data_IF_663853385074
#
_entry.id   IF_663853385074
#
_cell.length_a   1.000
_cell.length_b   1.000
_cell.length_c   1.000
_cell.angle_alpha   90.00
_cell.angle_beta   90.00
_cell.angle_gamma   90.00
#
_symmetry.space_group_name_H-M   'P 1'
#
loop_
_entity.id
_entity.type
_entity.pdbx_description
1 polymer ?
#
# COMPACT_ATOMS: atom_id res chain seq x y z
N UNK A 1 -2.39 21.03 -20.69
CA UNK A 1 -3.62 21.05 -19.77
C UNK A 1 -3.54 21.54 -18.26
N UNK A 2 -4.42 23.23 -17.99
CA UNK A 2 -4.26 23.57 -17.02
C UNK A 2 -5.30 23.26 -16.22
N UNK A 3 -5.32 22.43 -15.24
CA UNK A 3 -6.80 22.11 -14.47
C UNK A 3 -6.95 23.50 -14.16
N UNK A 4 -8.00 24.50 -14.61
CA UNK A 4 -9.22 25.61 -13.97
C UNK A 4 -9.13 25.05 -12.40
N UNK A 5 -8.80 26.07 -11.51
CA UNK A 5 -9.20 25.42 -10.10
C UNK A 5 -10.56 25.90 -9.97
N UNK A 6 -12.15 25.29 -10.41
CA UNK A 6 -12.66 24.91 -9.81
C UNK A 6 -12.45 25.50 -8.33
N UNK A 7 -12.31 26.46 -7.82
CA UNK A 7 -12.17 26.39 -6.11
C UNK A 7 -13.53 25.25 -5.88
N UNK A 8 -13.04 24.50 -4.48
CA UNK A 8 -13.85 23.21 -4.35
C UNK A 8 -15.10 24.09 -3.89
N UNK A 9 -16.26 23.06 -4.32
CA UNK A 9 -17.72 23.98 -3.85
C UNK A 9 -17.64 24.31 -2.74
N UNK A 10 -17.86 25.48 -2.68
CA UNK A 10 -18.13 26.52 -1.59
C UNK A 10 -19.23 26.84 -1.02
N UNK A 11 -20.38 26.22 -2.13
CA UNK A 11 -21.76 25.84 -1.62
C UNK A 11 -22.52 25.13 -1.39
N UNK A 12 -22.17 24.31 -0.21
CA UNK A 12 -22.39 22.89 -0.02
C UNK A 12 -23.38 23.38 1.40
N UNK A 13 -24.32 23.10 1.52
CA UNK A 13 -25.71 23.75 2.42
C UNK A 13 -25.52 22.62 3.74
N UNK A 14 -24.99 22.87 4.87
CA UNK A 14 -24.75 21.42 5.69
C UNK A 14 -25.80 22.21 6.24
N UNK A 15 -27.18 20.96 6.83
CA UNK A 15 -28.30 21.91 7.50
C UNK A 15 -27.58 22.05 9.09
N UNK A 16 -26.46 21.69 9.28
CA UNK A 16 -25.81 21.90 11.03
C UNK A 16 -24.67 23.22 10.70
N UNK A 17 -24.80 24.28 10.49
CA UNK A 17 -23.90 25.25 9.98
C UNK A 17 -22.62 25.30 11.12
N UNK A 18 -22.63 24.90 12.03
CA UNK A 18 -21.56 24.93 13.31
C UNK A 18 -21.43 23.59 13.86
N UNK A 19 -21.02 22.51 12.95
CA UNK A 19 -20.87 21.44 12.93
C UNK A 19 -20.27 20.23 11.77
N UNK A 20 -19.33 20.01 11.72
CA UNK A 20 -18.83 19.57 10.73
C UNK A 20 -18.58 17.56 10.92
N UNK A 21 -18.60 16.67 10.50
CA UNK A 21 -18.00 15.91 10.41
C UNK A 21 -16.12 15.84 10.03
N UNK A 22 -15.43 15.35 10.78
CA UNK A 22 -13.86 15.55 11.06
C UNK A 22 -13.55 13.82 11.34
N UNK A 23 -12.93 13.23 10.10
CA UNK A 23 -12.29 11.44 10.67
C UNK A 23 -13.68 11.37 11.24
N UNK A 24 -14.55 10.79 10.76
CA UNK A 24 -15.65 10.15 11.47
C UNK A 24 -16.54 10.84 12.78
N UNK A 25 -15.74 11.94 13.60
CA UNK A 25 -16.24 12.71 14.25
C UNK A 25 -17.04 13.61 14.15
N UNK A 26 -18.47 14.18 15.21
CA UNK A 26 -18.87 15.01 15.03
C UNK A 26 -17.88 16.31 15.83
N UNK A 27 -17.74 17.58 15.11
CA UNK A 27 -16.79 18.31 16.01
C UNK A 27 -16.96 19.74 15.89
N UNK A 28 -17.28 20.95 16.03
CA UNK A 28 -17.37 22.29 16.21
C UNK A 28 -16.63 22.83 15.06
N UNK A 29 -17.21 23.55 14.25
CA UNK A 29 -17.00 24.07 13.22
C UNK A 29 -16.29 25.72 13.79
N UNK A 30 -15.34 25.21 14.16
CA UNK A 30 -14.54 26.54 14.31
C UNK A 30 -13.80 27.65 12.93
N UNK A 31 -13.89 27.17 11.82
CA UNK A 31 -13.29 27.52 10.58
C UNK A 31 -14.11 28.21 9.58
N UNK A 32 -15.72 28.40 9.82
CA UNK A 32 -16.50 28.88 8.60
C UNK A 32 -18.27 28.97 9.35
N UNK A 33 -18.78 30.32 10.00
CA UNK A 33 -19.72 30.17 10.02
C UNK A 33 -21.07 29.95 8.63
N UNK A 34 -20.58 29.42 7.71
CA UNK A 34 -21.46 29.42 6.77
C UNK A 34 -21.60 27.76 6.00
N UNK A 35 -20.67 27.08 6.74
CA UNK A 35 -21.10 26.02 7.15
C UNK A 35 -19.90 25.20 5.85
N UNK A 36 -18.87 25.65 5.52
CA UNK A 36 -17.81 24.83 4.93
C UNK A 36 -16.88 23.78 6.19
N UNK A 37 -16.84 23.06 5.85
CA UNK A 37 -15.89 21.49 7.25
C UNK A 37 -14.94 21.85 6.26
N UNK A 38 -14.49 22.06 5.11
CA UNK A 38 -13.31 21.99 4.34
C UNK A 38 -11.86 22.76 4.59
N UNK A 39 -11.22 22.15 5.29
CA UNK A 39 -9.57 22.99 5.90
C UNK A 39 -8.53 22.66 4.76
N UNK A 40 -7.91 23.98 4.15
CA UNK A 40 -6.66 24.17 3.48
C UNK A 40 -5.79 23.08 3.73
N UNK A 41 -5.33 21.79 2.83
CA UNK A 41 -4.48 21.07 3.77
C UNK A 41 -3.00 21.39 3.01
N UNK A 42 -2.26 21.90 3.78
CA UNK A 42 -0.89 22.72 2.56
C UNK A 42 -0.06 21.26 2.99
N UNK A 43 0.03 20.36 3.96
CA UNK A 43 1.09 19.11 4.48
C UNK A 43 0.81 18.02 3.02
N UNK A 44 0.24 17.94 2.00
CA UNK A 44 0.15 17.21 0.86
C UNK A 44 -0.10 17.68 -0.12
N UNK A 45 1.35 17.46 -0.62
CA UNK A 45 2.07 17.41 -2.09
C UNK A 45 1.94 16.89 -2.82
N UNK A 46 1.12 16.93 -3.87
CA UNK A 46 0.58 16.54 -5.49
C UNK A 46 1.69 17.18 -6.48
N UNK A 47 2.02 15.95 -6.49
CA UNK A 47 3.32 16.21 -7.89
C UNK A 47 2.70 14.84 -9.18
N UNK A 48 2.69 15.23 -10.18
CA UNK A 48 2.34 14.72 -11.55
C UNK A 48 4.01 13.54 -11.33
N UNK A 49 3.22 12.35 -11.78
CA UNK A 49 3.89 11.07 -12.09
C UNK A 49 4.30 11.52 -13.25
N UNK A 50 5.88 11.21 -12.85
CA UNK A 50 6.66 10.70 -14.78
C UNK A 50 7.11 9.80 -14.69
N UNK A 51 6.89 8.87 -15.91
CA UNK A 51 7.43 7.34 -16.04
C UNK A 51 8.55 7.01 -16.50
N UNK A 52 9.41 8.22 -17.10
CA UNK A 52 10.41 8.62 -17.15
C UNK A 52 11.44 8.66 -15.82
N UNK A 53 10.79 8.59 -14.99
CA UNK A 53 11.71 8.94 -13.54
C UNK A 53 11.83 7.61 -13.08
N UNK A 54 10.67 6.94 -13.38
CA UNK A 54 10.06 5.30 -12.57
C UNK A 54 10.61 4.72 -13.57
N UNK A 55 11.42 4.07 -13.94
CA UNK A 55 11.49 2.93 -15.76
C UNK A 55 10.89 1.47 -14.57
N UNK A 56 10.55 0.84 -15.15
CA UNK A 56 9.66 -0.59 -14.66
C UNK A 56 10.92 -1.44 -14.36
N UNK A 57 11.40 -1.88 -13.45
CA UNK A 57 12.98 -2.45 -12.83
C UNK A 57 12.86 -4.21 -13.61
N UNK A 58 13.54 -4.13 -14.69
CA UNK A 58 13.23 -5.80 -15.49
C UNK A 58 14.04 -6.79 -14.22
N UNK A 59 14.52 -6.10 -13.06
CA UNK A 59 15.33 -6.97 -12.70
C UNK A 59 14.67 -7.98 -11.61
N UNK A 60 13.71 -7.32 -11.21
CA UNK A 60 12.82 -8.33 -10.12
C UNK A 60 12.68 -10.01 -10.94
N UNK A 61 12.46 -10.75 -10.41
CA UNK A 61 12.19 -12.27 -10.50
C UNK A 61 10.85 -12.21 -11.37
N UNK A 62 11.19 -13.49 -12.06
CA UNK A 62 9.59 -13.67 -12.59
C UNK A 62 8.96 -14.93 -11.90
N UNK A 63 9.62 -15.57 -11.47
CA UNK A 63 8.91 -16.64 -10.18
C UNK A 63 9.27 -16.50 -8.83
N UNK A 64 8.41 -16.28 -7.67
CA UNK A 64 8.42 -16.01 -6.39
C UNK A 64 8.31 -17.63 -5.81
N UNK A 65 8.63 -18.08 -4.52
CA UNK A 65 8.68 -18.92 -3.81
C UNK A 65 8.34 -18.19 -2.47
N UNK A 66 6.71 -18.31 -1.67
CA UNK A 66 6.53 -17.64 -0.57
C UNK A 66 6.53 -18.42 0.33
N UNK A 67 7.36 -18.88 1.35
CA UNK A 67 7.44 -19.48 2.52
C UNK A 67 7.21 -19.03 4.04
N UNK A 68 6.94 -19.70 4.81
CA UNK A 68 6.94 -19.05 6.08
C UNK A 68 6.88 -20.63 7.42
N UNK A 69 7.70 -20.57 7.92
CA UNK A 69 8.01 -21.20 9.35
C UNK A 69 7.21 -21.12 10.51
N UNK A 70 6.57 -19.93 10.67
CA UNK A 70 5.91 -19.55 11.56
C UNK A 70 4.64 -18.58 11.51
N UNK A 71 3.94 -17.49 12.42
CA UNK A 71 2.59 -17.76 12.25
C UNK A 71 1.92 -17.21 11.47
N UNK A 72 2.83 -16.54 10.43
CA UNK A 72 2.33 -16.47 8.81
C UNK A 72 1.59 -17.73 8.40
N UNK A 73 2.24 -19.20 8.55
CA UNK A 73 1.76 -20.54 8.18
C UNK A 73 0.26 -21.12 9.32
N UNK A 74 0.59 -20.48 9.98
CA UNK A 74 -1.11 -20.52 10.93
C UNK A 74 -1.89 -19.59 10.90
N UNK A 75 -1.71 -18.33 10.53
CA UNK A 75 -3.29 -17.41 10.42
C UNK A 75 -3.58 -17.55 8.74
N UNK A 76 -2.42 -17.45 7.74
CA UNK A 76 -2.60 -17.16 6.53
C UNK A 76 -1.69 -18.20 5.82
N UNK A 77 -1.99 -19.21 5.65
CA UNK A 77 -1.43 -21.08 5.12
C UNK A 77 -1.96 -20.57 3.89
N UNK A 78 -3.17 -19.93 3.06
CA UNK A 78 -3.56 -19.93 2.12
C UNK A 78 -2.62 -18.56 1.06
N UNK A 79 -1.99 -18.38 1.36
CA UNK A 79 -1.19 -16.97 0.77
C UNK A 79 0.20 -17.91 0.54
N UNK A 80 0.28 -19.00 1.14
CA UNK A 80 2.11 -19.79 0.81
C UNK A 80 1.76 -20.13 -0.23
N UNK A 81 2.90 -20.44 -1.18
CA UNK A 81 2.93 -20.75 -2.22
C UNK A 81 3.75 -20.04 -3.43
N UNK A 82 3.64 -20.92 -4.54
CA UNK A 82 4.05 -19.99 -5.63
C UNK A 82 3.58 -18.98 -6.37
N UNK A 83 4.49 -17.80 -6.52
CA UNK A 83 3.92 -16.80 -7.42
C UNK A 83 4.23 -16.73 -8.97
N UNK A 84 3.68 -15.99 -9.69
CA UNK A 84 3.96 -15.65 -10.84
C UNK A 84 4.09 -14.53 -11.53
N UNK A 85 4.88 -13.37 -12.51
CA UNK A 85 5.06 -12.27 -12.29
C UNK A 85 3.77 -12.47 -13.46
N UNK A 86 2.94 -11.22 -13.32
CA UNK A 86 1.90 -11.16 -14.61
C UNK A 86 2.42 -10.23 -15.61
N UNK A 87 2.31 -10.48 -16.87
CA UNK A 87 2.92 -10.01 -17.49
C UNK A 87 2.51 -8.71 -18.54
N UNK A 88 1.30 -7.92 -17.79
CA UNK A 88 0.64 -6.72 -18.12
C UNK A 88 0.64 -6.00 -16.69
N UNK A 89 1.47 -5.40 -15.87
CA UNK A 89 0.94 -4.58 -15.09
C UNK A 89 0.65 -3.31 -15.49
N UNK A 90 0.89 -2.95 -16.18
CA UNK A 90 0.52 -1.52 -17.11
C UNK A 90 -1.44 -1.53 -17.19
N UNK A 91 -1.74 -2.22 -17.20
CA UNK A 91 -3.35 -2.13 -16.97
C UNK A 91 -3.84 -1.91 -15.55
N UNK A 92 -3.04 -2.02 -14.67
CA UNK A 92 -3.16 -2.13 -13.39
C UNK A 92 -2.36 -0.83 -12.32
N UNK A 93 -1.92 0.26 -13.23
CA UNK A 93 -1.32 1.34 -12.60
C UNK A 93 0.52 0.89 -11.31
N UNK A 94 0.16 -0.14 -11.55
CA UNK A 94 1.47 -0.64 -10.54
C UNK A 94 2.58 -0.36 -11.36
N UNK A 95 4.11 0.76 -10.65
CA UNK A 95 4.94 0.58 -10.90
C UNK A 95 6.22 -0.54 -11.26
N UNK A 96 5.85 -1.50 -10.10
CA UNK A 96 6.52 -2.43 -10.06
C UNK A 96 6.00 -3.53 -10.29
N UNK A 97 6.65 -5.02 -10.73
CA UNK A 97 6.13 -6.35 -10.98
C UNK A 97 4.88 -6.41 -10.01
N UNK A 98 3.87 -6.83 -10.44
CA UNK A 98 2.92 -7.52 -10.00
C UNK A 98 3.16 -9.14 -9.80
N UNK A 99 2.70 -9.52 -8.92
CA UNK A 99 3.21 -11.70 -9.24
C UNK A 99 1.37 -12.07 -8.59
N UNK A 100 0.97 -13.11 -9.43
CA UNK A 100 -0.11 -13.81 -8.90
C UNK A 100 0.47 -15.40 -8.41
N UNK A 101 -0.70 -15.75 -7.14
CA UNK A 101 -0.28 -16.92 -7.07
C UNK A 101 -1.00 -17.93 -8.05
N UNK A 102 -0.39 -19.28 -8.38
CA UNK A 102 -0.86 -20.32 -9.21
C UNK A 102 -2.17 -20.94 -8.87
N UNK A 103 -2.71 -20.95 -9.35
CA UNK A 103 -4.10 -21.30 -8.99
C UNK A 103 -5.16 -20.33 -8.34
N UNK A 104 -4.68 -19.43 -7.61
CA UNK A 104 -5.55 -18.50 -6.85
C UNK A 104 -5.69 -17.62 -6.36
N UNK A 105 -6.52 -16.31 -6.42
CA UNK A 105 -6.62 -15.16 -6.31
C UNK A 105 -6.18 -14.38 -5.54
N UNK A 106 -4.60 -14.36 -5.27
CA UNK A 106 -3.50 -14.05 -4.51
C UNK A 106 -2.23 -12.90 -5.41
N UNK A 107 -2.24 -11.96 -4.62
CA UNK A 107 -1.40 -11.05 -5.29
C UNK A 107 -0.51 -10.50 -4.45
N UNK A 108 1.08 -10.16 -5.00
CA UNK A 108 1.88 -9.51 -4.38
C UNK A 108 2.62 -8.36 -5.28
N UNK A 109 2.38 -7.38 -4.78
CA UNK A 109 2.37 -6.30 -5.64
C UNK A 109 3.08 -5.14 -4.53
N UNK A 110 3.30 -4.08 -4.92
CA UNK A 110 4.33 -2.58 -4.02
C UNK A 110 3.08 -1.50 -4.41
N UNK A 111 3.02 -0.95 -3.26
CA UNK A 111 2.00 0.41 -2.93
C UNK A 111 3.06 1.50 -3.55
N UNK A 112 4.41 1.45 -3.51
CA UNK A 112 5.53 2.37 -3.23
C UNK A 112 6.28 2.36 -4.51
N UNK A 113 6.57 3.36 -5.58
CA UNK A 113 7.18 3.36 -6.85
C UNK A 113 8.72 2.71 -6.64
N UNK A 114 9.58 2.58 -5.36
CA UNK A 114 10.48 1.74 -5.65
C UNK A 114 11.05 0.69 -4.62
N UNK A 115 9.49 -0.16 -4.28
CA UNK A 115 9.59 -1.39 -3.79
C UNK A 115 9.34 -1.37 -1.99
N UNK A 116 9.12 0.37 -1.33
CA UNK A 116 9.48 0.40 0.02
C UNK A 116 7.84 -0.28 0.61
N UNK A 117 7.21 -0.90 -0.03
CA UNK A 117 5.66 -1.24 0.64
C UNK A 117 5.71 -2.39 -0.27
N UNK A 118 6.01 -3.18 0.25
CA UNK A 118 4.99 -4.74 -0.48
C UNK A 118 4.36 -5.03 0.16
N UNK A 119 2.80 -5.74 -0.47
CA UNK A 119 1.81 -6.19 -0.11
C UNK A 119 1.23 -7.44 -0.25
N UNK A 120 0.91 -8.31 0.22
CA UNK A 120 0.35 -9.92 -0.29
C UNK A 120 -1.25 -9.79 0.37
N UNK A 121 -2.39 -9.85 -0.55
CA UNK A 121 -3.63 -9.85 -0.92
C UNK A 121 -4.43 -10.74 -1.78
N UNK A 122 -5.77 -10.29 -1.46
CA UNK A 122 -6.57 -11.41 -2.01
C UNK A 122 -6.78 -10.01 -3.51
N UNK A 123 -6.68 -9.08 -3.40
CA UNK A 123 -6.98 -7.92 -4.26
C UNK A 123 -5.32 -7.18 -4.24
N UNK A 124 -5.99 -6.44 -5.25
CA UNK A 124 -5.09 -4.65 -5.35
C UNK A 124 -5.49 -4.21 -4.13
N UNK A 125 -6.56 -3.99 -3.55
CA UNK A 125 -6.94 -3.05 -2.59
C UNK A 125 -7.21 -3.60 -1.17
N UNK A 126 -7.36 -4.99 -1.11
CA UNK A 126 -7.09 -5.94 0.20
C UNK A 126 -5.91 -6.43 0.47
N UNK A 127 -4.94 -6.72 1.70
CA UNK A 127 -3.84 -6.81 2.11
C UNK A 127 -3.84 -7.68 2.94
N UNK A 128 -3.51 -8.44 3.89
CA UNK A 128 -3.62 -9.24 5.63
C UNK A 128 -1.51 -9.22 5.76
N UNK A 129 -0.89 -9.34 4.72
CA UNK A 129 0.57 -9.77 4.71
C UNK A 129 1.13 -7.96 4.32
N UNK A 130 2.42 -7.55 5.08
CA UNK A 130 3.30 -6.75 4.31
C UNK A 130 4.37 -6.66 4.76
N UNK A 131 5.43 -5.76 3.79
CA UNK A 131 7.08 -5.46 4.38
C UNK A 131 6.93 -4.44 4.07
N UNK A 132 7.27 -3.63 5.03
CA UNK A 132 7.10 -1.65 4.76
C UNK A 132 8.91 -1.00 5.51
N UNK A 133 9.23 -0.52 4.47
CA UNK A 133 11.00 0.11 4.38
C UNK A 133 10.37 1.33 4.34
N UNK A 134 9.42 2.33 3.93
CA UNK A 134 9.02 3.39 3.47
C UNK A 134 10.07 3.95 4.58
N UNK A 135 10.53 3.86 6.02
CA UNK A 135 11.33 4.60 6.56
C UNK A 135 12.75 4.26 6.66
N UNK A 136 13.13 3.44 5.54
CA UNK A 136 14.93 2.82 5.48
C UNK A 136 15.02 4.17 4.64
N UNK A 137 15.77 4.74 5.44
CA UNK A 137 16.77 6.00 4.68
C UNK A 137 17.63 5.17 3.52
N UNK A 138 17.94 3.64 3.89
CA UNK A 138 19.05 3.20 3.12
C UNK A 138 18.85 2.82 1.77
N UNK A 139 17.67 2.55 1.37
CA UNK A 139 17.11 2.43 0.08
C UNK A 139 16.98 3.65 -1.06
N UNK A 140 18.26 3.89 -1.41
CA UNK A 140 18.22 4.95 -2.77
C UNK A 140 17.70 4.18 -4.15
N UNK A 141 17.61 2.93 -4.09
CA UNK A 141 17.37 2.19 -5.60
C UNK A 141 15.92 1.42 -5.19
N UNK A 142 15.61 0.70 -6.22
CA UNK A 142 14.66 -0.45 -6.33
C UNK A 142 14.37 -1.44 -5.44
N UNK A 143 13.72 -2.17 -4.94
CA UNK A 143 13.58 -3.48 -3.92
C UNK A 143 12.82 -4.53 -3.87
N UNK A 144 13.44 -5.25 -4.31
CA UNK A 144 12.00 -6.48 -5.17
C UNK A 144 11.81 -7.15 -3.86
N UNK A 145 10.55 -8.09 -3.34
CA UNK A 145 10.26 -8.52 -2.45
C UNK A 145 11.45 -10.02 -1.75
N UNK A 146 12.01 -10.46 -2.77
CA UNK A 146 12.96 -11.22 -2.99
C UNK A 146 14.67 -11.15 -2.04
N UNK A 147 14.46 -9.58 -2.06
CA UNK A 147 16.22 -9.19 -1.79
C UNK A 147 16.18 -9.66 -0.20
N UNK A 148 17.48 -9.57 -0.29
CA UNK A 148 17.73 -9.68 1.86
C UNK A 148 17.19 -8.54 2.49
N UNK A 149 16.38 -8.72 3.55
CA UNK A 149 15.67 -8.17 4.63
C UNK A 149 16.78 -7.21 4.91
N UNK A 150 17.17 -5.45 5.09
CA UNK A 150 17.66 -4.72 5.90
C UNK A 150 16.99 -4.85 7.23
N UNK A 151 18.26 -4.56 7.71
CA UNK A 151 18.29 -4.40 9.49
C UNK A 151 16.87 -4.25 10.39
N UNK A 152 16.49 -5.13 10.58
CA UNK A 152 15.00 -4.52 11.41
C UNK A 152 14.01 -4.87 10.93
N UNK A 153 14.13 -5.11 9.55
CA UNK A 153 12.37 -5.56 8.07
C UNK A 153 12.29 -6.47 8.78
N UNK A 154 11.59 -6.16 8.75
CA UNK A 154 10.53 -8.12 8.60
C UNK A 154 8.93 -7.75 8.07
N UNK A 155 8.67 -8.94 7.41
CA UNK A 155 7.64 -9.41 7.02
C UNK A 155 6.37 -9.54 8.25
N UNK A 156 5.33 -8.33 8.15
CA UNK A 156 4.20 -8.39 9.08
C UNK A 156 2.78 -9.04 8.18
N UNK A 157 2.15 -9.49 9.21
CA UNK A 157 0.53 -9.88 8.90
C UNK A 157 -0.15 -9.35 9.88
N UNK A 158 -1.47 -9.12 9.62
CA UNK A 158 -2.81 -8.36 9.86
C UNK A 158 -3.36 -9.79 10.96
N UNK A 159 -3.02 -9.39 12.42
CA UNK A 159 -3.47 -10.27 13.19
C UNK A 159 -4.96 -9.77 13.56
N UNK A 160 -5.26 -8.76 13.88
CA UNK A 160 -6.72 -8.00 14.23
C UNK A 160 -7.00 -6.92 13.41
N UNK A 161 -8.16 -6.32 13.89
CA UNK A 161 -8.42 -4.99 13.70
C UNK A 161 -9.54 -4.90 15.56
N UNK A 162 -8.73 -3.35 15.66
CA UNK A 162 -9.71 -3.22 16.98
C UNK A 162 -10.75 -2.48 16.94
N UNK A 163 -11.59 -1.95 17.96
CA UNK A 163 -12.85 -1.42 17.87
C UNK A 163 -12.76 0.07 17.29
N UNK A 164 -11.50 0.74 17.01
CA UNK A 164 -11.53 1.85 16.34
C UNK A 164 -11.02 1.83 15.35
N UNK A 165 -11.25 0.59 14.52
CA UNK A 165 -10.51 0.00 13.33
C UNK A 165 -9.23 0.73 12.82
N UNK A 166 -8.56 0.55 13.75
CA UNK A 166 -7.09 0.34 13.92
C UNK A 166 -6.55 -0.99 13.42
N UNK A 167 -5.39 -1.42 12.69
CA UNK A 167 -5.03 -2.40 12.43
C UNK A 167 -3.95 -2.90 13.14
N UNK A 168 -4.02 -3.97 13.79
CA UNK A 168 -2.95 -4.29 14.83
C UNK A 168 -1.77 -5.63 13.28
N UNK A 169 -0.60 -5.27 13.65
CA UNK A 169 0.05 -5.72 12.53
C UNK A 169 1.32 -6.28 13.66
N UNK A 170 1.34 -7.83 13.55
CA UNK A 170 2.35 -8.68 13.93
C UNK A 170 3.74 -9.02 12.78
N UNK A 171 5.34 -8.87 13.67
CA UNK A 171 6.39 -9.33 12.81
C UNK A 171 6.40 -10.53 12.46
N UNK A 172 6.70 -11.25 11.86
CA UNK A 172 7.08 -13.18 11.12
C UNK A 172 8.53 -13.17 10.75
N UNK A 173 9.01 -13.31 11.61
CA UNK A 173 10.50 -13.53 11.06
C UNK A 173 11.39 -14.99 10.40
N UNK A 174 9.74 -15.84 10.28
CA UNK A 174 10.22 -17.08 9.51
C UNK A 174 9.12 -16.63 8.50
N UNK A 175 9.08 -15.94 8.08
CA UNK A 175 8.24 -15.40 6.65
C UNK A 175 9.87 -15.23 5.66
N UNK A 176 9.62 -16.07 4.31
CA UNK A 176 10.96 -16.08 3.76
C UNK A 176 9.98 -15.59 2.16
N UNK A 177 10.46 -14.86 0.89
CA UNK A 177 10.30 -14.77 -0.01
C UNK A 177 11.93 -15.22 -0.98
N UNK A 178 11.82 -16.73 -2.13
CA UNK A 178 13.11 -16.71 -2.75
C UNK A 178 12.43 -16.55 -3.96
N UNK A 179 13.71 -16.41 -4.66
CA UNK A 179 13.54 -16.29 -6.05
C UNK A 179 13.65 -17.87 -7.10
N UNK A 180 12.65 -18.18 -7.40
CA UNK A 180 13.04 -19.76 -8.56
C UNK A 180 13.44 -19.23 -10.05
N UNK A 181 12.82 -17.96 -10.11
CA UNK A 181 13.33 -18.02 -11.85
C UNK A 181 13.02 -16.36 -12.33
N UNK A 182 14.59 -15.64 -13.21
CA UNK A 182 14.85 -14.12 -13.33
C UNK A 182 13.71 -13.82 -14.50
#
# INVERSE_FOLDING_TARGET
MFLSAHKCPWEIDFTYKDRAYFFGKMEYNIWNPIGNGWKPEEKINLKCFYPERYPNPSFCCSVLNVTSNNRVLQYHPEKIGIYRKISRPDKLNFQLPVFKMDGKEFYLYSHHPLGRLWLIGSTYVSWSLRLNLIHNRHLDSYYCPEEPLLQDSRWEYLYSTNNNGDQIWLKDGGFKIKCLEY
#
